data_IF_032965570560
#
_entry.id   IF_032965570560
#
_cell.length_a   1.000
_cell.length_b   1.000
_cell.length_c   1.000
_cell.angle_alpha   90.00
_cell.angle_beta   90.00
_cell.angle_gamma   90.00
#
_symmetry.space_group_name_H-M   'P 1'
#
loop_
_entity.id
_entity.type
_entity.pdbx_description
1 polymer ?
#
# COMPACT_ATOMS: atom_id res chain seq x y z
N UNK A 1 -10.68 7.47 10.71
CA UNK A 1 -10.19 6.30 10.33
C UNK A 1 -11.81 5.39 9.98
N UNK A 2 -11.89 4.41 8.80
CA UNK A 2 -12.68 3.69 8.38
C UNK A 2 -12.85 2.24 9.28
N UNK A 3 -14.09 1.98 9.22
CA UNK A 3 -14.48 0.82 9.60
C UNK A 3 -14.25 -0.28 8.63
N UNK A 4 -14.06 -1.44 8.93
CA UNK A 4 -13.61 -2.16 7.75
C UNK A 4 -14.43 -4.33 8.47
N UNK A 5 -15.20 -3.89 8.20
CA UNK A 5 -16.22 -5.55 8.71
C UNK A 5 -15.30 -6.65 8.64
N UNK A 6 -16.08 -7.45 9.89
CA UNK A 6 -15.27 -8.65 10.01
C UNK A 6 -15.48 -9.82 9.11
N UNK A 7 -15.10 -10.66 8.83
CA UNK A 7 -15.52 -11.75 7.63
C UNK A 7 -14.19 -12.61 6.65
N UNK A 8 -14.63 -13.09 5.81
CA UNK A 8 -13.77 -13.62 4.57
C UNK A 8 -13.56 -12.16 3.21
N UNK A 9 -12.39 -12.72 3.01
CA UNK A 9 -12.30 -11.77 1.63
C UNK A 9 -11.25 -12.83 0.66
N UNK A 10 -11.45 -12.17 -0.64
CA UNK A 10 -10.76 -13.20 -1.38
C UNK A 10 -8.76 -12.16 -1.32
N UNK A 11 -7.83 -12.83 -0.92
CA UNK A 11 -6.11 -12.61 -1.13
C UNK A 11 -5.59 -13.25 -1.74
N UNK A 12 -5.12 -12.31 -2.73
CA UNK A 12 -3.70 -13.13 -3.42
C UNK A 12 -4.50 -12.47 -4.80
N UNK A 13 -3.77 -13.87 -5.90
CA UNK A 13 -4.23 -13.73 -7.76
C UNK A 13 -4.38 -15.14 -7.82
N UNK A 14 -5.11 -15.32 -8.50
CA UNK A 14 -5.21 -16.32 -9.21
C UNK A 14 -4.41 -16.70 -10.44
N UNK A 15 -4.08 -18.01 -10.72
CA UNK A 15 -3.40 -18.27 -12.55
C UNK A 15 -4.30 -17.38 -13.51
N UNK A 16 -5.43 -17.30 -13.46
CA UNK A 16 -6.06 -16.16 -14.73
C UNK A 16 -6.00 -14.97 -14.37
N UNK A 17 -5.68 -14.09 -13.04
CA UNK A 17 -5.25 -12.95 -12.82
C UNK A 17 -4.02 -12.53 -13.24
N UNK A 18 -3.20 -13.38 -12.68
CA UNK A 18 -1.93 -13.43 -13.34
C UNK A 18 -1.48 -12.77 -14.67
N UNK A 19 -2.08 -14.66 -15.41
CA UNK A 19 -2.13 -14.21 -16.79
C UNK A 19 -2.95 -13.00 -17.40
N UNK A 20 -3.75 -12.51 -17.29
CA UNK A 20 -4.43 -11.36 -17.70
C UNK A 20 -3.57 -9.96 -17.55
N UNK A 21 -2.70 -9.99 -16.14
CA UNK A 21 -1.99 -8.76 -15.64
C UNK A 21 -1.04 -9.18 -17.24
N UNK A 22 -0.03 -9.93 -17.13
CA UNK A 22 1.10 -9.92 -17.99
C UNK A 22 0.71 -10.00 -19.48
N UNK A 23 -0.53 -9.98 -19.42
CA UNK A 23 -0.95 -10.23 -21.05
C UNK A 23 -1.25 -8.60 -21.48
N UNK A 24 -1.87 -7.92 -20.41
CA UNK A 24 -2.93 -6.67 -20.25
C UNK A 24 -1.92 -5.28 -20.38
N UNK A 25 -1.00 -5.65 -19.28
CA UNK A 25 0.44 -4.90 -19.09
C UNK A 25 1.85 -5.08 -19.98
N UNK A 26 1.44 -5.91 -21.05
CA UNK A 26 2.94 -6.36 -22.34
C UNK A 26 4.10 -6.65 -21.03
N UNK A 27 3.59 -7.42 -20.26
CA UNK A 27 4.96 -7.85 -19.30
C UNK A 27 6.00 -8.92 -19.45
N UNK A 28 6.99 -8.95 -19.59
CA UNK A 28 8.39 -9.77 -20.13
C UNK A 28 8.02 -11.17 -19.30
N UNK A 29 7.63 -11.47 -18.41
CA UNK A 29 7.74 -12.85 -17.21
C UNK A 29 7.08 -13.00 -16.72
N UNK A 30 5.77 -13.71 -15.89
CA UNK A 30 4.84 -14.20 -15.17
C UNK A 30 5.16 -13.91 -14.00
N UNK A 31 6.93 -14.47 -13.80
CA UNK A 31 7.45 -14.46 -12.35
C UNK A 31 7.54 -12.89 -11.62
N UNK A 32 6.62 -12.29 -12.09
CA UNK A 32 6.84 -10.64 -11.22
C UNK A 32 5.64 -11.02 -10.34
N UNK A 33 4.19 -11.62 -11.32
CA UNK A 33 3.12 -12.15 -10.06
C UNK A 33 2.62 -13.15 -9.28
N UNK A 34 4.06 -14.38 -9.63
CA UNK A 34 4.01 -15.30 -9.19
C UNK A 34 3.90 -15.66 -7.28
N UNK A 35 4.45 -14.60 -6.52
CA UNK A 35 4.22 -13.85 -5.26
C UNK A 35 3.12 -13.52 -4.89
N UNK A 36 2.18 -13.23 -5.94
CA UNK A 36 0.40 -12.95 -5.11
C UNK A 36 -0.07 -14.33 -5.26
N UNK A 37 0.43 -15.52 -6.26
CA UNK A 37 -0.42 -16.64 -5.92
C UNK A 37 -0.17 -17.29 -4.29
N UNK A 38 -1.19 -18.48 -4.40
CA UNK A 38 -2.45 -18.39 -5.06
C UNK A 38 -3.74 -17.73 -4.58
N UNK A 39 -4.78 -17.26 -5.61
CA UNK A 39 -5.80 -16.85 -4.88
C UNK A 39 -6.42 -17.64 -3.80
N UNK A 40 -6.57 -16.98 -2.04
CA UNK A 40 -7.12 -17.53 -1.12
C UNK A 40 -7.91 -17.31 -0.08
N UNK A 41 -8.74 -17.65 0.43
CA UNK A 41 -9.45 -17.23 1.20
C UNK A 41 -9.13 -16.65 2.99
N UNK A 42 -9.33 -15.18 3.26
CA UNK A 42 -8.87 -14.80 4.43
C UNK A 42 -10.20 -14.51 5.21
N UNK A 43 -9.98 -14.76 6.96
CA UNK A 43 -11.01 -14.15 7.71
C UNK A 43 -10.32 -13.40 8.47
N UNK A 44 -10.68 -12.08 8.41
CA UNK A 44 -10.41 -10.88 9.48
C UNK A 44 -11.10 -10.84 10.30
N UNK A 45 -10.55 -10.15 11.45
CA UNK A 45 -11.46 -9.79 12.70
C UNK A 45 -12.42 -8.01 11.89
N UNK A 46 -13.25 -7.43 12.86
CA UNK A 46 -13.36 -6.41 12.02
C UNK A 46 -11.98 -5.23 12.66
N UNK A 47 -11.43 -3.95 11.72
CA UNK A 47 -10.77 -3.32 11.87
C UNK A 47 -10.99 -2.20 11.93
N UNK A 48 -10.55 -0.93 12.22
CA UNK A 48 -10.41 0.17 11.38
C UNK A 48 -8.98 0.75 11.00
N UNK A 49 -9.63 1.66 9.75
CA UNK A 49 -7.63 1.99 8.92
C UNK A 49 -7.93 3.00 9.23
N UNK A 50 -6.60 3.72 8.83
CA UNK A 50 -7.10 5.05 8.50
C UNK A 50 -7.25 5.75 7.04
N UNK A 51 -8.05 6.43 6.21
CA UNK A 51 -8.55 6.75 5.24
C UNK A 51 -7.77 7.53 4.44
N UNK A 52 -6.78 8.00 4.52
CA UNK A 52 -5.50 8.08 3.78
C UNK A 52 -4.25 7.74 4.30
N UNK A 53 -2.86 8.12 3.44
CA UNK A 53 -1.95 7.86 4.30
C UNK A 53 -1.28 8.76 5.17
N UNK A 54 -0.65 8.43 5.98
CA UNK A 54 -0.34 9.90 7.52
C UNK A 54 0.34 10.15 6.76
N UNK A 55 -0.19 11.54 7.46
CA UNK A 55 0.61 13.27 6.44
C UNK A 55 1.84 13.56 6.87
N UNK A 56 2.59 14.85 6.25
CA UNK A 56 3.76 15.28 6.64
C UNK A 56 3.13 15.88 7.92
N UNK A 57 1.90 16.49 8.04
CA UNK A 57 1.56 17.57 9.50
C UNK A 57 1.32 16.54 10.52
N UNK A 58 0.38 15.29 10.13
CA UNK A 58 0.39 14.77 11.62
C UNK A 58 1.61 13.89 11.82
N UNK A 59 2.48 13.83 11.24
CA UNK A 59 3.87 12.83 11.63
C UNK A 59 4.82 13.93 12.31
N UNK A 60 4.65 15.42 11.58
CA UNK A 60 5.39 16.46 12.46
C UNK A 60 5.00 16.56 14.27
N UNK A 61 3.42 16.27 14.44
CA UNK A 61 3.18 16.47 15.77
C UNK A 61 3.45 15.57 16.11
N UNK A 62 3.91 13.94 15.84
CA UNK A 62 4.89 12.95 16.26
C UNK A 62 6.53 13.29 16.92
N UNK A 63 6.57 14.22 15.92
CA UNK A 63 7.75 14.40 16.13
C UNK A 63 8.37 15.69 17.22
N UNK A 64 7.26 16.30 17.18
CA UNK A 64 7.19 17.52 18.43
C UNK A 64 6.87 17.03 19.69
N UNK A 65 6.38 16.09 19.68
CA UNK A 65 6.21 15.46 20.76
C UNK A 65 7.15 14.30 21.07
N UNK A 66 7.81 13.96 20.50
CA UNK A 66 8.66 12.82 20.77
C UNK A 66 10.10 12.68 20.72
N UNK A 67 10.19 13.78 20.24
CA UNK A 67 11.78 14.66 19.88
C UNK A 67 12.56 13.28 18.68
N UNK A 68 11.60 12.72 17.89
CA UNK A 68 12.14 11.99 16.55
C UNK A 68 12.91 12.58 15.65
N UNK A 69 13.45 12.29 14.76
CA UNK A 69 14.30 12.58 13.84
C UNK A 69 13.09 13.21 12.54
N UNK A 70 13.52 13.95 11.91
CA UNK A 70 11.83 14.45 10.83
C UNK A 70 12.34 13.11 9.45
N UNK A 71 11.19 13.23 8.61
CA UNK A 71 11.37 12.42 7.60
C UNK A 71 12.86 13.41 6.70
N UNK A 72 13.08 12.86 6.05
CA UNK A 72 14.45 12.94 5.25
C UNK A 72 13.97 14.25 3.64
N UNK A 73 12.81 13.96 3.39
CA UNK A 73 11.69 15.05 2.45
C UNK A 73 10.95 16.32 3.66
N UNK A 74 11.74 16.16 4.74
CA UNK A 74 11.28 17.29 5.59
C UNK A 74 11.00 19.30 4.70
N UNK A 75 12.08 19.11 4.19
CA UNK A 75 12.71 20.32 3.81
C UNK A 75 12.49 20.42 2.40
N UNK A 76 11.89 19.09 1.77
CA UNK A 76 12.08 19.39 0.20
C UNK A 76 10.73 19.53 -0.26
N UNK A 77 10.36 20.95 -0.77
CA UNK A 77 9.70 21.51 -1.21
C UNK A 77 8.35 20.83 -2.06
N UNK A 78 8.94 19.47 -3.11
CA UNK A 78 7.90 18.48 -3.64
C UNK A 78 7.32 17.15 -2.77
N UNK A 79 7.70 17.28 -1.23
CA UNK A 79 7.50 16.19 -0.32
C UNK A 79 6.72 16.96 0.43
N UNK A 80 7.11 17.85 0.76
CA UNK A 80 6.66 18.57 2.64
C UNK A 80 5.14 19.48 3.07
N UNK A 81 4.37 19.64 1.91
CA UNK A 81 3.13 20.07 1.86
C UNK A 81 2.60 18.97 2.79
N UNK A 82 2.08 19.56 3.49
CA UNK A 82 1.49 19.25 5.46
C UNK A 82 -0.08 18.25 5.03
N UNK A 83 -0.66 18.24 3.91
CA UNK A 83 -1.61 17.54 3.25
C UNK A 83 -0.83 16.22 2.23
N UNK A 84 0.02 16.03 1.84
CA UNK A 84 0.95 15.25 0.76
C UNK A 84 1.25 14.25 2.54
N UNK A 85 1.58 12.93 1.87
CA UNK A 85 1.94 11.55 2.38
C UNK A 85 3.42 11.94 3.18
N UNK A 86 3.48 11.51 4.22
CA UNK A 86 4.55 11.52 4.95
C UNK A 86 5.53 10.39 4.24
N UNK A 87 6.78 10.33 3.94
CA UNK A 87 7.62 9.50 3.08
C UNK A 87 9.25 9.24 3.13
N UNK A 88 10.30 8.59 3.17
CA UNK A 88 11.47 8.59 3.48
C UNK A 88 11.76 8.00 4.51
N UNK A 89 10.61 7.62 5.33
CA UNK A 89 10.52 6.87 6.89
C UNK A 89 11.14 5.09 6.90
N UNK A 90 11.92 4.92 7.11
CA UNK A 90 12.03 3.74 7.70
C UNK A 90 11.23 3.13 8.41
N UNK A 91 11.12 1.62 8.06
CA UNK A 91 10.15 0.72 8.66
C UNK A 91 9.56 0.85 10.10
N UNK A 92 10.69 0.89 10.83
CA UNK A 92 10.53 0.90 12.45
C UNK A 92 9.82 2.37 12.74
N UNK A 93 10.22 3.72 12.20
CA UNK A 93 9.80 4.80 12.40
C UNK A 93 8.58 4.73 12.01
N UNK A 94 7.78 4.30 10.80
CA UNK A 94 5.96 4.71 10.50
C UNK A 94 5.43 3.54 12.07
N UNK A 95 6.34 1.98 11.81
CA UNK A 95 5.45 1.74 13.15
C UNK A 95 5.60 2.29 14.66
N UNK A 96 6.45 2.79 14.82
CA UNK A 96 6.87 3.43 16.13
C UNK A 96 5.41 4.68 16.23
N UNK A 97 5.48 5.51 15.28
CA UNK A 97 4.57 6.67 15.07
C UNK A 97 3.16 5.92 14.72
N UNK A 98 2.70 4.82 14.56
CA UNK A 98 1.46 4.55 14.82
C UNK A 98 1.01 3.87 16.36
N UNK A 99 1.92 3.37 16.85
CA UNK A 99 2.00 2.89 18.48
C UNK A 99 2.03 4.31 18.97
N UNK A 100 2.56 5.52 19.04
CA UNK A 100 2.40 6.55 19.82
C UNK A 100 0.91 6.85 19.17
N UNK A 101 0.22 6.71 18.23
CA UNK A 101 -1.04 7.61 17.82
C UNK A 101 -2.11 6.32 18.45
N UNK A 102 -1.29 5.42 18.90
CA UNK A 102 -2.19 3.97 19.85
C UNK A 102 -2.90 3.10 18.51
N UNK A 103 -2.18 2.74 17.54
CA UNK A 103 -2.51 2.14 16.31
C UNK A 103 -1.21 1.52 16.18
N UNK A 104 -1.31 1.00 14.97
CA UNK A 104 -0.10 -0.16 14.86
C UNK A 104 -0.34 -0.38 12.79
N UNK A 105 1.06 -0.72 12.39
CA UNK A 105 0.54 -1.11 10.71
C UNK A 105 0.00 -1.97 10.56
N UNK A 106 -0.98 -1.84 9.04
CA UNK A 106 -1.50 -2.61 9.07
C UNK A 106 -0.86 -4.24 8.34
N UNK A 107 -1.50 -4.85 9.03
CA UNK A 107 -1.13 -6.30 8.36
C UNK A 107 -0.85 -6.59 6.63
N UNK A 108 -0.75 -7.49 6.13
CA UNK A 108 -0.69 -7.20 4.42
C UNK A 108 -2.41 -7.65 4.02
N UNK A 109 -2.75 -8.63 4.91
CA UNK A 109 -3.95 -9.03 4.52
C UNK A 109 -5.25 -7.87 4.97
N UNK A 110 -4.75 -7.33 5.99
CA UNK A 110 -5.91 -5.71 6.31
C UNK A 110 -5.70 -4.96 5.71
N UNK A 111 -4.42 -4.61 4.60
CA UNK A 111 -4.42 -3.73 3.49
C UNK A 111 -5.06 -3.93 2.33
N UNK A 112 -4.94 -5.09 2.20
CA UNK A 112 -5.91 -6.13 0.97
C UNK A 112 -7.12 -5.69 0.73
N UNK A 113 -7.31 -6.41 2.25
CA UNK A 113 -9.22 -6.18 2.30
C UNK A 113 -9.68 -4.88 2.23
N UNK A 114 -9.00 -3.80 2.80
CA UNK A 114 -9.16 -2.08 2.91
C UNK A 114 -9.44 -1.80 1.62
N UNK A 115 -8.30 -2.43 0.31
CA UNK A 115 -8.02 -2.10 -0.99
C UNK A 115 -9.31 -2.95 -1.89
N UNK A 116 -9.09 -3.81 -1.73
CA UNK A 116 -9.91 -4.89 -2.37
C UNK A 116 -11.68 -5.24 -2.12
N UNK A 117 -12.24 -5.05 -0.86
CA UNK A 117 -13.36 -5.65 -0.57
C UNK A 117 -13.58 -6.82 0.07
N UNK A 118 -14.25 -8.07 -0.51
CA UNK A 118 -14.65 -8.94 -0.75
C UNK A 118 -14.92 -9.90 -1.80
N UNK A 119 -14.90 -9.30 -3.02
CA UNK A 119 -15.02 -9.68 -4.43
C UNK A 119 -13.98 -9.88 -4.91
N UNK A 120 -12.57 -9.47 -4.40
CA UNK A 120 -10.99 -9.92 -4.72
C UNK A 120 -10.90 -8.81 -6.57
N UNK A 121 -11.46 -7.24 -6.41
CA UNK A 121 -11.13 -6.70 -7.27
C UNK A 121 -10.00 -6.25 -7.81
N UNK A 122 -9.23 -6.04 -8.92
CA UNK A 122 -8.07 -5.58 -9.00
C UNK A 122 -7.32 -4.09 -8.38
N UNK A 123 -8.42 -3.32 -8.69
CA UNK A 123 -8.11 -1.52 -8.04
C UNK A 123 -9.16 -1.43 -7.07
N UNK A 124 -8.83 -0.55 -6.01
CA UNK A 124 -9.76 -0.14 -5.02
C UNK A 124 -11.12 0.36 -5.94
N UNK A 125 -11.75 1.36 -6.92
CA UNK A 125 -12.45 1.18 -7.57
C UNK A 125 -13.41 -0.01 -8.60
N UNK A 126 -12.24 -1.25 -8.34
CA UNK A 126 -13.34 -2.02 -9.53
C UNK A 126 -12.03 -2.55 -10.50
N UNK A 127 -12.38 -3.44 -11.78
CA UNK A 127 -11.42 -4.21 -12.23
C UNK A 127 -11.01 -3.47 -13.66
N UNK A 128 -11.19 -2.26 -13.82
CA UNK A 128 -11.01 -1.30 -15.17
C UNK A 128 -9.45 -1.04 -14.67
N UNK A 129 -8.75 -0.97 -15.86
CA UNK A 129 -7.38 -0.57 -15.63
C UNK A 129 -7.31 0.63 -16.19
N UNK A 130 -7.53 1.92 -15.16
CA UNK A 130 -7.76 3.34 -15.53
C UNK A 130 -6.82 4.27 -14.78
N UNK A 131 -5.58 4.07 -15.40
CA UNK A 131 -4.75 5.21 -15.06
C UNK A 131 -4.81 6.43 -14.69
N UNK A 132 -6.05 7.03 -15.20
CA UNK A 132 -6.76 8.40 -14.36
C UNK A 132 -7.35 8.28 -12.87
N UNK A 133 -7.67 7.17 -12.67
CA UNK A 133 -7.73 7.03 -10.95
C UNK A 133 -6.68 6.62 -10.05
N UNK A 134 -5.47 7.01 -10.38
CA UNK A 134 -4.62 6.79 -9.27
C UNK A 134 -3.56 7.39 -9.71
N UNK A 135 -2.54 7.71 -8.97
CA UNK A 135 -1.41 9.11 -8.97
C UNK A 135 -0.15 8.20 -8.86
N UNK A 136 0.28 7.88 -10.52
CA UNK A 136 0.97 6.89 -11.04
C UNK A 136 2.10 7.27 -12.08
N UNK A 137 2.73 6.70 -12.39
CA UNK A 137 3.57 7.14 -13.49
C UNK A 137 3.20 6.85 -15.00
N UNK A 138 2.71 7.97 -15.87
CA UNK A 138 2.28 7.62 -16.78
C UNK A 138 1.96 8.74 -17.84
N UNK A 139 1.00 8.05 -18.75
CA UNK A 139 0.20 9.23 -19.73
C UNK A 139 -1.12 9.63 -18.35
N UNK A 140 -1.42 10.69 -18.17
CA UNK A 140 -2.53 11.00 -17.43
C UNK A 140 -1.98 11.53 -15.80
N UNK A 141 -0.20 11.55 -16.03
CA UNK A 141 -0.40 11.72 -14.56
C UNK A 141 -0.23 12.78 -14.50
N UNK A 142 -1.04 13.94 -13.39
CA UNK A 142 -1.04 15.29 -13.53
C UNK A 142 -0.50 15.81 -12.16
N UNK A 143 0.63 14.50 -11.18
CA UNK A 143 1.08 15.03 -10.31
C UNK A 143 1.93 14.04 -10.72
N UNK A 144 3.90 15.22 -10.86
CA UNK A 144 4.92 14.81 -10.68
C UNK A 144 5.60 13.80 -9.26
N UNK A 145 4.65 13.79 -8.72
CA UNK A 145 5.33 13.72 -7.03
C UNK A 145 4.32 12.96 -6.48
N UNK A 146 4.08 12.72 -5.03
CA UNK A 146 2.83 12.58 -4.26
C UNK A 146 2.08 13.65 -4.48
N UNK A 147 0.56 13.32 -4.17
CA UNK A 147 -0.45 14.46 -4.32
C UNK A 147 -0.71 14.10 -2.60
N UNK A 148 -1.87 15.14 -2.55
CA UNK A 148 -2.29 15.44 -0.87
C UNK A 148 -3.61 14.33 -0.86
N UNK A 149 -3.56 13.66 0.08
CA UNK A 149 -4.04 12.43 0.39
C UNK A 149 -5.53 12.87 -0.46
N UNK A 150 -6.34 11.64 -1.02
CA UNK A 150 -7.78 12.27 -1.02
C UNK A 150 -7.72 13.22 -2.25
N UNK A 151 -6.82 13.11 -2.71
CA UNK A 151 -7.27 14.35 -4.51
C UNK A 151 -7.69 13.58 -5.35
N UNK A 152 -8.02 12.27 -5.96
CA UNK A 152 -8.35 11.41 -6.68
C UNK A 152 -9.81 11.09 -5.87
N UNK A 153 -10.91 11.35 -6.68
CA UNK A 153 -12.14 10.34 -5.70
C UNK A 153 -12.31 9.53 -6.16
N UNK A 154 -12.08 8.98 -7.37
CA UNK A 154 -12.26 7.73 -7.86
C UNK A 154 -11.46 6.71 -7.21
N UNK A 155 -10.21 7.27 -6.59
CA UNK A 155 -9.45 5.98 -5.89
C UNK A 155 -9.70 5.82 -4.79
N UNK A 156 -10.93 5.32 -4.63
CA UNK A 156 -11.90 4.88 -3.30
C UNK A 156 -12.32 3.75 -3.31
N UNK A 157 -11.82 2.82 -2.36
CA UNK A 157 -12.40 1.51 -2.14
C UNK A 157 -13.80 1.20 -1.84
N UNK A 158 -14.25 0.00 -1.89
CA UNK A 158 -15.69 -0.29 -1.24
C UNK A 158 -16.35 0.19 0.17
N UNK A 159 -15.35 0.17 1.08
CA UNK A 159 -15.39 1.15 2.23
C UNK A 159 -14.89 2.45 2.38
N UNK A 160 -14.60 3.20 0.95
CA UNK A 160 -14.12 4.42 1.62
C UNK A 160 -13.01 4.70 2.06
N UNK A 161 -12.20 3.98 1.74
CA UNK A 161 -10.49 4.06 1.90
C UNK A 161 -10.18 4.60 0.68
N UNK A 162 -9.05 5.77 0.82
CA UNK A 162 -8.77 6.51 -0.71
C UNK A 162 -7.04 6.30 -0.70
N UNK A 163 -6.86 6.42 -1.81
CA UNK A 163 -5.43 6.24 -1.91
C UNK A 163 -4.65 4.62 -1.89
N UNK A 164 -5.51 4.29 -1.99
CA UNK A 164 -4.78 2.34 -2.18
C UNK A 164 -4.54 1.86 -3.20
N UNK A 165 -4.14 3.01 -4.66
CA UNK A 165 -3.92 2.36 -5.97
C UNK A 165 -2.96 3.46 -5.91
N UNK A 166 -1.62 3.42 -6.40
CA UNK A 166 -0.48 4.65 -6.46
C UNK A 166 -0.30 5.63 -5.39
N UNK A 167 0.05 6.86 -5.46
CA UNK A 167 0.94 7.69 -4.95
C UNK A 167 2.02 7.59 -3.76
N UNK A 168 1.78 6.79 -2.47
CA UNK A 168 2.51 6.10 -1.65
C UNK A 168 2.91 4.76 -1.86
N UNK A 169 3.62 3.87 -2.16
CA UNK A 169 3.99 2.00 -1.33
C UNK A 169 3.35 2.83 -0.23
N UNK A 170 3.27 1.62 0.81
CA UNK A 170 2.51 1.76 1.98
C UNK A 170 3.51 0.10 2.57
N UNK A 171 4.40 0.74 4.32
CA UNK A 171 4.67 -0.03 5.35
C UNK A 171 3.51 -0.74 5.48
N UNK A 172 3.86 -2.42 5.49
CA UNK A 172 2.74 -3.21 6.21
C UNK A 172 4.12 -4.00 7.46
N UNK A 173 3.17 -4.81 8.36
CA UNK A 173 3.99 -5.34 9.45
C UNK A 173 4.66 -6.55 8.70
N UNK A 174 3.98 -7.03 7.65
CA UNK A 174 4.30 -8.55 7.78
C UNK A 174 5.91 -8.31 6.93
N UNK A 175 6.54 -9.52 7.62
CA UNK A 175 7.95 -9.73 6.30
C UNK A 175 7.32 -10.55 5.61
N UNK A 176 8.18 -10.74 4.30
CA UNK A 176 7.59 -11.02 2.89
C UNK A 176 8.42 -12.33 2.33
N UNK A 177 7.05 -13.01 3.06
CA UNK A 177 6.93 -14.58 3.10
C UNK A 177 6.32 -15.00 1.95
N UNK A 178 5.90 -16.15 1.30
CA UNK A 178 5.18 -16.79 0.28
C UNK A 178 3.70 -16.71 1.64
N UNK A 179 2.91 -16.83 0.15
CA UNK A 179 2.20 -17.03 0.92
C UNK A 179 1.12 -18.56 1.27
N UNK A 180 0.39 -18.99 2.29
CA UNK A 180 0.22 -20.39 2.19
C UNK A 180 -0.31 -20.69 0.77
N UNK A 181 0.48 -22.43 0.63
CA UNK A 181 0.10 -23.04 -0.54
C UNK A 181 0.86 -22.44 -1.62
N UNK A 182 1.88 -21.22 -2.07
CA UNK A 182 2.45 -20.90 -3.07
C UNK A 182 3.85 -21.82 -3.50
N UNK A 183 3.82 -22.15 -4.52
CA UNK A 183 5.06 -22.84 -4.40
C UNK A 183 6.15 -22.05 -5.47
N UNK A 184 5.55 -21.06 -5.71
CA UNK A 184 6.99 -20.03 -6.48
C UNK A 184 8.06 -20.19 -4.97
N UNK A 185 9.22 -20.47 -6.09
CA UNK A 185 10.74 -20.47 -5.04
C UNK A 185 10.95 -18.79 -5.46
N UNK A 186 11.27 -17.88 -3.94
CA UNK A 186 11.98 -16.81 -4.08
C UNK A 186 12.79 -16.80 -3.24
N UNK A 187 14.33 -16.14 -3.51
CA UNK A 187 15.31 -16.14 -2.87
C UNK A 187 15.49 -15.24 -1.68
N UNK A 188 14.02 -14.18 -1.83
CA UNK A 188 14.30 -12.82 -1.32
C UNK A 188 12.47 -12.65 0.02
N UNK A 189 12.46 -14.16 0.04
CA UNK A 189 11.12 -14.48 1.22
C UNK A 189 12.18 -14.80 2.14
N UNK A 190 11.61 -14.39 3.30
CA UNK A 190 12.30 -14.84 4.64
C UNK A 190 12.57 -12.99 5.32
N UNK A 191 13.09 -13.29 6.39
CA UNK A 191 12.75 -11.83 7.65
C UNK A 191 14.12 -10.78 6.89
N UNK A 192 14.11 -10.45 5.52
CA UNK A 192 15.17 -9.58 5.07
C UNK A 192 14.30 -8.45 4.93
N UNK A 193 13.27 -8.90 3.98
CA UNK A 193 12.39 -7.69 3.33
C UNK A 193 10.73 -7.54 4.13
N UNK A 194 10.01 -6.10 4.56
CA UNK A 194 8.86 -6.26 4.67
C UNK A 194 8.37 -5.90 3.17
N UNK A 195 6.54 -6.18 3.54
CA UNK A 195 6.28 -6.44 2.96
C UNK A 195 5.51 -4.77 2.47
N UNK A 196 5.66 -4.16 1.38
CA UNK A 196 4.72 -2.91 1.18
C UNK A 196 3.72 -3.13 -0.10
N UNK A 197 2.80 -2.56 -0.34
CA UNK A 197 1.46 -2.56 -0.79
C UNK A 197 0.98 -1.21 -1.58
N UNK A 198 0.30 -1.25 -2.80
CA UNK A 198 -0.57 0.10 -3.23
C UNK A 198 -0.01 0.48 -4.53
N UNK A 199 1.45 0.74 -4.77
CA UNK A 199 2.10 1.28 -5.91
C UNK A 199 2.31 2.32 -5.87
N UNK A 200 2.90 3.41 -6.45
CA UNK A 200 3.44 4.97 -5.94
C UNK A 200 2.90 5.85 -7.17
N UNK A 201 3.55 7.14 -6.83
CA UNK A 201 3.53 8.19 -8.31
C UNK A 201 4.81 7.94 -9.23
N UNK A 202 5.91 6.74 -8.84
CA UNK A 202 6.70 6.39 -9.34
C UNK A 202 6.82 5.42 -10.59
N UNK A 203 5.69 4.30 -9.52
CA UNK A 203 5.02 3.13 -10.18
C UNK A 203 4.03 2.66 -11.08
N UNK A 204 4.41 1.78 -12.31
CA UNK A 204 3.43 1.79 -13.77
C UNK A 204 1.64 1.04 -12.79
N UNK A 205 1.25 1.60 -13.31
CA UNK A 205 -0.54 0.97 -13.24
C UNK A 205 -0.78 -0.42 -12.54
N UNK A 206 0.23 -1.47 -13.04
CA UNK A 206 0.86 -3.12 -12.74
C UNK A 206 0.72 -3.25 -11.64
N UNK A 207 1.72 -2.30 -11.16
CA UNK A 207 2.17 -2.17 -9.60
C UNK A 207 0.85 -1.54 -8.92
N UNK A 208 0.15 -0.88 -9.05
CA UNK A 208 -1.08 -0.43 -8.47
C UNK A 208 -2.22 -1.05 -8.15
N UNK A 209 -2.21 -2.34 -8.44
CA UNK A 209 -3.60 -4.16 -8.51
C UNK A 209 -2.65 -3.91 -7.07
N UNK A 210 -4.16 -4.54 -6.14
CA UNK A 210 -4.57 -4.65 -4.51
C UNK A 210 -3.80 -5.50 -4.37
N UNK A 211 -3.82 -7.01 -5.38
CA UNK A 211 -2.69 -7.96 -4.64
C UNK A 211 -1.35 -7.89 -4.87
N UNK A 212 -0.51 -6.91 -5.74
CA UNK A 212 0.47 -6.92 -5.89
C UNK A 212 1.54 -6.59 -4.72
N UNK A 213 2.70 -7.31 -4.35
CA UNK A 213 3.22 -7.04 -3.42
C UNK A 213 5.03 -6.88 -3.39
N UNK A 214 5.09 -5.40 -3.03
CA UNK A 214 5.80 -5.17 -3.39
C UNK A 214 6.80 -5.05 -2.31
N UNK A 215 8.33 -5.61 -1.94
CA UNK A 215 9.34 -5.34 -0.93
C UNK A 215 10.29 -4.68 -0.40
N UNK A 216 10.28 -3.87 0.29
CA UNK A 216 11.62 -2.89 0.57
C UNK A 216 12.25 -3.58 1.88
N UNK A 217 13.62 -3.62 2.45
CA UNK A 217 14.59 -3.71 3.55
C UNK A 217 14.02 -2.60 4.60
N UNK A 218 13.79 -3.25 5.74
CA UNK A 218 13.08 -2.44 6.54
C UNK A 218 14.10 -0.58 6.96
N UNK A 219 15.54 -1.03 6.85
CA UNK A 219 15.91 0.51 6.98
C UNK A 219 15.99 1.28 5.55
N UNK A 220 15.54 0.65 4.61
CA UNK A 220 15.53 2.03 3.32
C UNK A 220 14.57 3.25 3.66
N UNK A 221 14.45 4.15 2.80
CA UNK A 221 14.09 5.63 3.19
C UNK A 221 13.93 5.98 1.59
N UNK A 222 12.91 6.04 1.12
CA UNK A 222 12.42 6.01 -0.23
C UNK A 222 11.33 7.09 -0.55
N UNK A 223 11.86 8.07 -1.16
CA UNK A 223 10.47 9.30 -1.49
C UNK A 223 9.33 8.88 -1.85
N UNK A 224 9.12 7.41 -2.09
CA UNK A 224 7.92 6.96 -2.92
C UNK A 224 7.07 5.84 -1.83
N UNK A 225 7.86 5.59 -0.58
CA UNK A 225 6.96 4.57 0.25
C UNK A 225 6.92 5.96 1.45
N UNK A 226 5.49 5.47 1.99
CA UNK A 226 4.92 6.02 3.09
C UNK A 226 4.28 4.74 3.98
N UNK A 227 3.69 5.47 4.88
CA UNK A 227 2.28 4.27 5.56
C UNK A 227 1.09 4.75 5.83
N UNK A 228 0.01 4.06 6.37
CA UNK A 228 -0.94 4.00 6.62
C UNK A 228 -1.04 3.14 8.21
N UNK A 229 -2.18 3.85 9.43
CA UNK A 229 -2.05 3.02 10.52
C UNK A 229 -3.33 2.06 10.52
N UNK A 230 -3.53 0.83 11.57
CA UNK A 230 -4.97 0.39 11.90
C UNK A 230 -5.32 0.45 13.10
N UNK A 231 -6.34 0.55 13.70
CA UNK A 231 -6.79 0.36 15.09
C UNK A 231 -7.42 -1.20 15.05
N UNK A 232 -7.45 -1.64 16.55
CA UNK A 232 -8.66 -2.32 16.56
C UNK A 232 -9.90 -1.48 16.78
N UNK A 233 -11.29 -2.50 16.43
CA UNK A 233 -12.56 -1.87 16.59
C UNK A 233 -12.74 -1.61 17.93
#
# INVERSE_FOLDING_TARGET
>A
MILIPAGPFKMGSSDKDIMWAARYFHSESLDWYRDETPLHEVTLPAFKIDKVPVTMRDFSKYQQATGQPPSREHDNALFNHPLQPVVSLPWKQARDYCHWAKKRLPTEAEWEKAARGTDGRYYPWGNEADALNANIRGKGDIYRYTNQGGTIPENVSPYGVMDLAGNVWEWTENWYQPHPDNQYENDLYGEQFKVIKGGSWNSNLDLARGSVRGKALPGQKKNYIGFRCVAAN
#
